data_IF_196024307435
#
_entry.id   IF_196024307435
#
_cell.length_a   1.000
_cell.length_b   1.000
_cell.length_c   1.000
_cell.angle_alpha   90.00
_cell.angle_beta   90.00
_cell.angle_gamma   90.00
#
_symmetry.space_group_name_H-M   'P 1'
#
loop_
_entity.id
_entity.type
_entity.pdbx_description
1 polymer ?
#
# COMPACT_ATOMS: atom_id res chain seq x y z
N UNK A 1 -9.63 18.86 -7.01
CA UNK A 1 -9.03 18.13 -6.22
C UNK A 1 -10.23 16.88 -5.83
N UNK A 2 -9.69 15.71 -6.28
CA UNK A 2 -10.23 14.48 -6.13
C UNK A 2 -10.54 14.12 -4.89
N UNK A 3 -11.78 14.13 -4.39
CA UNK A 3 -11.86 13.36 -2.82
C UNK A 3 -10.88 11.97 -2.45
N UNK A 4 -9.90 12.16 -1.77
CA UNK A 4 -9.52 10.75 -1.50
C UNK A 4 -10.54 9.69 -0.80
N UNK A 5 -10.91 8.93 -1.31
CA UNK A 5 -11.89 8.24 -1.09
C UNK A 5 -11.32 7.10 -0.14
N UNK A 6 -11.53 7.03 1.95
CA UNK A 6 -10.32 5.90 1.82
C UNK A 6 -11.27 4.13 1.87
N UNK A 7 -9.93 3.61 1.59
CA UNK A 7 -10.69 1.72 1.43
C UNK A 7 -10.60 1.35 2.16
N UNK A 8 -11.68 0.41 2.92
CA UNK A 8 -11.95 -0.12 3.96
C UNK A 8 -10.58 -1.31 3.92
N UNK A 9 -9.96 -1.26 4.26
CA UNK A 9 -8.76 -1.89 4.47
C UNK A 9 -8.77 -3.15 5.33
N UNK A 10 -10.55 -3.31 6.18
CA UNK A 10 -10.47 -4.48 6.36
C UNK A 10 -11.01 -5.89 5.61
N UNK A 11 -12.16 -5.04 5.24
CA UNK A 11 -12.51 -5.66 3.76
C UNK A 11 -11.34 -5.92 2.79
N UNK A 12 -10.38 -5.09 2.70
CA UNK A 12 -8.93 -5.62 1.50
C UNK A 12 -8.20 -6.86 2.10
N UNK A 13 -8.02 -7.11 3.72
CA UNK A 13 -7.59 -8.15 4.58
C UNK A 13 -8.61 -9.12 4.10
N UNK A 14 -9.33 -9.21 4.15
CA UNK A 14 -10.67 -10.17 4.00
C UNK A 14 -10.09 -10.58 2.64
N UNK A 15 -9.95 -10.02 1.63
CA UNK A 15 -9.77 -9.90 -0.06
C UNK A 15 -8.56 -10.72 -0.06
N UNK A 16 -7.51 -10.76 0.85
CA UNK A 16 -6.22 -11.22 0.82
C UNK A 16 -5.18 -9.93 0.35
N UNK A 17 -5.28 -9.13 0.30
CA UNK A 17 -4.24 -7.88 0.88
C UNK A 17 -2.82 -7.43 2.15
N UNK A 18 -3.64 -8.44 2.66
CA UNK A 18 -3.21 -8.45 4.07
C UNK A 18 -1.92 -7.62 4.37
N UNK A 19 -2.40 -6.25 4.79
CA UNK A 19 -1.71 -5.36 4.47
C UNK A 19 -0.53 -4.86 3.59
N UNK A 20 -0.81 -5.27 2.44
CA UNK A 20 0.54 -5.41 1.59
C UNK A 20 1.37 -4.16 1.24
N UNK A 21 0.57 -2.81 1.40
CA UNK A 21 0.73 -1.53 1.53
C UNK A 21 1.79 -1.39 2.46
N UNK A 22 2.27 -1.96 3.81
CA UNK A 22 3.45 -1.88 5.03
C UNK A 22 4.60 -2.77 4.53
N UNK A 23 3.95 -3.89 3.42
CA UNK A 23 5.45 -4.63 3.23
C UNK A 23 5.88 -4.35 1.86
N UNK A 24 5.43 -3.05 0.92
CA UNK A 24 6.57 -2.35 0.44
C UNK A 24 7.44 -1.39 0.49
N UNK A 25 8.96 -1.69 -0.44
CA UNK A 25 9.29 -0.56 -0.05
C UNK A 25 9.27 0.85 -0.62
N UNK A 26 8.68 1.56 0.11
CA UNK A 26 8.85 3.09 0.28
C UNK A 26 9.36 3.87 -0.21
N UNK A 27 10.19 4.72 -0.99
CA UNK A 27 10.87 5.75 -1.33
C UNK A 27 9.81 7.06 -0.74
N UNK A 28 10.32 7.81 0.19
CA UNK A 28 10.25 9.17 1.07
C UNK A 28 10.05 10.00 -0.37
N UNK A 29 9.76 11.53 -0.77
CA UNK A 29 10.06 12.58 -1.40
C UNK A 29 10.55 13.42 -0.41
N UNK A 30 11.82 13.76 -1.33
CA UNK A 30 12.93 14.78 -1.03
C UNK A 30 12.63 15.71 0.48
N UNK A 31 11.43 16.29 0.77
CA UNK A 31 10.82 16.95 1.73
C UNK A 31 10.79 15.76 3.20
N UNK A 32 10.39 15.26 2.85
CA UNK A 32 9.90 13.84 3.75
C UNK A 32 11.53 13.32 4.16
N UNK A 33 12.58 13.25 3.45
CA UNK A 33 13.84 12.32 4.34
C UNK A 33 14.24 13.42 5.10
N UNK A 34 14.36 12.85 6.17
CA UNK A 34 14.92 13.56 7.62
C UNK A 34 17.03 13.79 7.18
N UNK A 35 16.89 15.08 7.50
CA UNK A 35 19.13 14.79 7.11
C UNK A 35 19.31 13.90 8.31
N UNK A 36 20.41 13.19 8.52
CA UNK A 36 20.91 12.17 9.30
C UNK A 36 22.12 13.34 10.26
N UNK A 37 21.76 13.50 11.75
CA UNK A 37 23.00 13.89 12.48
C UNK A 37 24.12 13.96 12.32
N UNK A 38 24.70 13.00 11.55
CA UNK A 38 25.76 12.36 11.52
C UNK A 38 26.38 12.77 10.00
N UNK A 39 25.77 13.65 9.27
CA UNK A 39 26.26 14.18 8.20
C UNK A 39 26.05 13.25 7.04
N UNK A 40 25.79 12.25 7.08
CA UNK A 40 25.62 11.47 6.53
C UNK A 40 24.01 11.09 5.34
N UNK A 41 24.35 10.31 4.25
CA UNK A 41 22.89 10.38 3.06
C UNK A 41 21.46 10.47 3.85
N UNK A 42 20.69 11.32 3.67
CA UNK A 42 19.48 10.67 4.56
C UNK A 42 18.53 9.94 3.82
N UNK A 43 18.29 8.93 5.30
CA UNK A 43 17.23 8.49 5.16
C UNK A 43 16.08 8.42 3.73
N UNK A 44 16.34 7.80 2.91
CA UNK A 44 15.14 7.97 2.05
C UNK A 44 13.93 7.18 1.69
N UNK A 45 14.04 6.20 2.72
CA UNK A 45 12.55 5.17 2.41
C UNK A 45 12.41 4.92 3.80
N UNK A 46 11.35 4.58 3.99
CA UNK A 46 10.49 4.03 5.32
C UNK A 46 11.10 2.96 5.63
N UNK A 47 11.71 2.76 7.21
CA UNK A 47 11.60 2.05 7.82
C UNK A 47 11.13 0.75 7.68
N UNK A 48 11.81 -0.28 7.81
CA UNK A 48 11.24 -1.80 7.86
C UNK A 48 11.21 -2.60 9.77
N UNK A 49 10.58 -2.95 10.08
CA UNK A 49 10.95 -3.93 10.81
C UNK A 49 11.13 -5.30 10.68
N UNK A 50 12.16 -5.79 11.54
CA UNK A 50 12.44 -7.54 10.93
C UNK A 50 11.40 -8.54 10.83
N UNK A 51 10.57 -8.66 10.84
CA UNK A 51 9.32 -9.37 10.25
C UNK A 51 9.01 -8.49 8.95
N UNK A 52 9.28 -7.69 8.07
CA UNK A 52 9.35 -7.16 6.90
C UNK A 52 8.23 -5.52 6.57
N UNK A 53 7.70 -5.69 7.85
CA UNK A 53 6.67 -4.93 7.91
C UNK A 53 7.76 -3.63 8.13
N UNK A 54 6.58 -2.54 7.50
CA UNK A 54 7.02 -0.45 7.67
C UNK A 54 7.09 -0.94 9.41
N UNK A 55 7.78 0.22 10.39
CA UNK A 55 7.48 0.98 11.62
C UNK A 55 6.32 1.49 11.84
N UNK A 56 5.54 1.92 10.88
CA UNK A 56 3.62 2.10 11.05
C UNK A 56 2.84 0.98 11.02
N UNK A 57 2.96 -0.21 10.84
CA UNK A 57 2.08 -1.05 10.95
C UNK A 57 1.74 -1.55 12.40
N UNK A 58 0.64 -1.39 12.69
CA UNK A 58 -0.26 -2.56 13.46
C UNK A 58 -0.14 -3.64 13.42
N UNK A 59 0.28 -4.40 14.68
CA UNK A 59 0.40 -5.60 14.72
C UNK A 59 -1.08 -5.98 15.13
N UNK A 60 -1.41 -5.50 16.17
CA UNK A 60 -2.73 -6.35 16.79
C UNK A 60 -4.05 -5.87 15.76
N UNK A 61 -4.00 -4.87 15.25
CA UNK A 61 -5.35 -3.77 14.39
C UNK A 61 -5.25 -4.25 13.25
N UNK A 62 -3.86 -4.77 12.60
CA UNK A 62 -3.36 -4.47 10.99
C UNK A 62 -3.88 -3.70 10.39
N UNK A 63 -3.40 -2.58 10.59
CA UNK A 63 -3.98 -0.85 10.20
C UNK A 63 -2.39 -0.26 10.54
N UNK A 64 -2.72 0.99 9.69
CA UNK A 64 -1.06 1.98 10.06
C UNK A 64 -1.53 2.66 10.89
N UNK A 65 -0.75 2.86 12.02
CA UNK A 65 -0.61 3.74 13.01
C UNK A 65 -0.52 5.13 12.80
N UNK A 66 -0.38 5.41 11.34
CA UNK A 66 -0.39 6.84 11.30
C UNK A 66 -0.87 7.44 10.04
N UNK A 67 -2.35 6.66 9.75
CA UNK A 67 -3.21 7.23 8.85
C UNK A 67 -3.16 8.53 8.43
N UNK A 68 -2.97 9.32 9.42
CA UNK A 68 -3.86 10.33 8.97
C UNK A 68 -2.07 11.39 8.20
N UNK A 69 -1.26 10.72 9.19
CA UNK A 69 -0.03 11.60 9.04
C UNK A 69 1.05 10.83 8.31
N UNK A 70 0.31 9.78 7.48
CA UNK A 70 0.85 9.07 6.27
C UNK A 70 1.71 10.31 5.59
N UNK A 71 3.26 10.03 4.83
CA UNK A 71 3.50 10.60 3.83
C UNK A 71 3.34 10.67 2.56
N UNK A 72 3.39 11.69 1.66
CA UNK A 72 2.32 11.85 0.35
C UNK A 72 2.45 10.55 -0.15
N UNK A 73 3.45 9.58 -0.48
CA UNK A 73 3.70 8.75 -1.16
C UNK A 73 2.53 7.71 -0.78
N UNK A 74 2.46 7.25 0.57
CA UNK A 74 2.08 6.33 1.34
C UNK A 74 0.10 7.10 1.02
N UNK A 75 -0.16 8.50 1.00
CA UNK A 75 -1.50 8.76 0.94
C UNK A 75 -1.97 8.84 -0.50
N UNK A 76 -1.02 9.15 -1.74
CA UNK A 76 -1.36 8.71 -2.90
C UNK A 76 -1.42 7.15 -3.40
N UNK A 77 -0.52 5.93 -2.85
CA UNK A 77 -1.13 4.78 -3.35
C UNK A 77 -2.45 4.20 -3.16
N UNK A 78 -3.06 3.61 -4.20
CA UNK A 78 -4.52 2.92 -4.33
C UNK A 78 -4.34 1.97 -4.61
N UNK A 79 -4.73 1.19 -3.69
CA UNK A 79 -4.78 -0.46 -3.98
C UNK A 79 -5.60 -1.63 -4.98
N UNK A 80 -6.20 -0.70 -5.18
CA UNK A 80 -7.46 -0.84 -6.81
C UNK A 80 -7.14 -1.09 -7.92
N UNK A 81 -5.91 -0.07 -7.81
CA UNK A 81 -5.30 0.26 -9.30
C UNK A 81 -3.68 -0.72 -9.36
N UNK A 82 -3.51 -1.23 -8.19
CA UNK A 82 -2.19 -1.96 -8.16
C UNK A 82 -1.79 -3.38 -8.35
N UNK A 83 -1.52 -3.45 -9.72
CA UNK A 83 -1.31 -5.13 -10.16
C UNK A 83 0.04 -5.37 -9.33
N UNK A 84 0.59 -5.26 -9.22
CA UNK A 84 1.28 -6.14 -8.34
C UNK A 84 1.08 -6.73 -7.13
N UNK A 85 -0.64 -5.97 -6.33
CA UNK A 85 -1.09 -6.64 -5.52
C UNK A 85 -2.31 -7.22 -6.10
N UNK A 86 -2.64 -7.07 -7.12
CA UNK A 86 -3.41 -8.21 -7.85
C UNK A 86 -3.00 -9.52 -8.46
N UNK A 87 -1.55 -9.71 -8.89
CA UNK A 87 -0.95 -10.75 -8.69
C UNK A 87 -0.04 -11.51 -7.42
N UNK A 88 0.19 -10.46 -6.19
CA UNK A 88 0.48 -10.66 -4.54
C UNK A 88 -1.02 -11.91 -4.42
N UNK A 89 -2.06 -11.28 -4.34
CA UNK A 89 -3.54 -12.17 -4.19
C UNK A 89 -3.78 -13.31 -4.72
N UNK A 90 -3.53 -13.32 -5.80
CA UNK A 90 -3.78 -14.51 -7.08
C UNK A 90 -3.49 -15.74 -6.90
N UNK A 91 -1.54 -15.44 -6.81
CA UNK A 91 -0.93 -16.60 -6.26
C UNK A 91 0.13 -16.30 -4.84
N UNK A 92 0.68 -17.20 -4.38
CA UNK A 92 1.65 -17.98 -3.56
C UNK A 92 2.88 -17.20 -3.90
N UNK A 93 3.14 -16.04 -3.28
CA UNK A 93 4.71 -15.93 -3.54
C UNK A 93 5.70 -16.08 -2.68
N UNK A 94 7.07 -15.88 -2.58
CA UNK A 94 7.99 -16.48 -1.61
C UNK A 94 8.91 -15.10 -1.69
N UNK A 95 9.04 -14.22 -2.20
CA UNK A 95 10.09 -13.24 -2.49
C UNK A 95 9.85 -12.10 -3.32
N UNK A 96 10.01 -10.75 -3.65
CA UNK A 96 9.94 -9.74 -4.07
C UNK A 96 9.93 -9.99 -5.64
N UNK A 97 10.82 -10.96 -6.19
CA UNK A 97 10.90 -11.43 -7.87
C UNK A 97 9.57 -12.26 -8.34
N UNK A 98 8.60 -12.97 -6.97
CA UNK A 98 7.78 -13.92 -7.43
C UNK A 98 6.60 -13.44 -8.27
N UNK A 99 6.22 -11.84 -7.38
CA UNK A 99 4.96 -11.47 -7.97
C UNK A 99 5.11 -10.43 -9.47
N UNK A 100 6.55 -10.04 -8.98
CA UNK A 100 7.04 -9.51 -10.88
C UNK A 100 7.18 -10.69 -12.43
N UNK A 101 7.56 -12.06 -11.76
CA UNK A 101 7.22 -12.95 -12.44
C UNK A 101 6.28 -13.53 -12.68
N UNK A 102 5.21 -13.38 -12.06
CA UNK A 102 3.68 -13.26 -12.04
C UNK A 102 3.17 -12.63 -12.79
N UNK A 103 3.32 -11.30 -12.43
CA UNK A 103 2.85 -9.99 -13.05
C UNK A 103 3.15 -9.72 -14.80
N UNK A 104 4.25 -10.51 -15.02
CA UNK A 104 4.55 -10.55 -16.02
C UNK A 104 4.27 -11.93 -17.05
N UNK A 105 3.74 -12.91 -16.76
CA UNK A 105 2.79 -14.02 -17.25
C UNK A 105 1.54 -13.77 -17.03
N UNK A 106 1.05 -12.87 -16.22
CA UNK A 106 -0.95 -13.01 -16.28
C UNK A 106 -0.83 -11.64 -16.73
N UNK A 107 -2.18 -12.37 -17.73
CA UNK A 107 -3.02 -11.49 -18.39
C UNK A 107 -3.89 -10.93 -17.47
N UNK A 108 -4.14 -9.77 -16.66
CA UNK A 108 -5.69 -9.62 -16.16
C UNK A 108 -5.63 -7.74 -16.32
N UNK A 109 -7.33 -8.15 -17.26
CA UNK A 109 -7.32 -6.91 -17.20
C UNK A 109 -8.16 -6.32 -16.11
N UNK A 110 -8.56 -4.63 -16.40
CA UNK A 110 -8.58 -4.29 -14.87
C UNK A 110 -10.31 -4.73 -14.22
N UNK A 111 -11.27 -4.78 -15.23
CA UNK A 111 -12.43 -5.64 -14.86
C UNK A 111 -12.04 -6.71 -13.77
N UNK A 112 -10.95 -7.46 -13.69
CA UNK A 112 -10.84 -8.85 -13.10
C UNK A 112 -9.96 -8.74 -11.88
N UNK A 113 -9.78 -7.75 -11.83
CA UNK A 113 -9.12 -6.84 -10.48
C UNK A 113 -10.31 -6.74 -9.55
N UNK A 114 -9.70 -7.68 -8.30
CA UNK A 114 -10.42 -7.31 -6.69
C UNK A 114 -10.23 -6.36 -6.15
N UNK A 115 -11.46 -5.87 -6.26
CA UNK A 115 -12.12 -3.93 -6.03
C UNK A 115 -12.43 -4.14 -3.66
N UNK A 116 -11.02 -3.42 -3.86
CA UNK A 116 -12.06 -3.33 -2.42
C UNK A 116 -12.98 -1.88 -2.25
N UNK A 117 -13.87 -2.27 -1.09
CA UNK A 117 -15.17 -1.07 -0.95
C UNK A 117 -14.44 -0.07 -0.42
N UNK A 118 -14.72 1.52 -1.06
CA UNK A 118 -14.46 2.46 0.04
C UNK A 118 -15.47 2.54 0.96
N UNK A 119 -14.55 3.18 2.33
CA UNK A 119 -15.00 3.06 3.77
C UNK A 119 -16.79 4.21 3.39
N UNK A 120 -18.06 3.93 3.99
CA UNK A 120 -19.29 4.83 4.09
C UNK A 120 -19.58 6.28 3.79
N UNK A 121 -17.96 6.69 4.58
CA UNK A 121 -18.09 8.12 4.81
C UNK A 121 -17.99 8.80 3.57
N UNK A 122 -17.60 7.98 2.32
CA UNK A 122 -16.65 8.53 1.28
C UNK A 122 -17.63 7.92 0.00
N UNK A 123 -18.60 7.10 0.12
CA UNK A 123 -19.39 6.82 -1.16
C UNK A 123 -20.06 8.65 -1.58
N UNK A 124 -20.57 9.39 -0.65
CA UNK A 124 -21.33 10.46 -1.19
C UNK A 124 -20.24 11.48 -2.14
N UNK A 125 -18.92 11.22 -1.82
CA UNK A 125 -17.79 11.70 -2.59
C UNK A 125 -17.47 11.05 -3.41
N UNK A 126 -17.21 10.02 -3.72
CA UNK A 126 -16.95 9.19 -4.94
C UNK A 126 -17.93 8.81 -6.00
N UNK A 127 -18.56 9.97 -6.47
CA UNK A 127 -19.65 9.86 -7.65
C UNK A 127 -18.70 9.23 -8.49
N UNK A 128 -19.02 7.71 -8.94
CA UNK A 128 -18.45 6.86 -9.73
C UNK A 128 -19.46 7.45 -11.23
N UNK A 129 -18.62 8.15 -11.50
CA UNK A 129 -19.47 8.35 -13.60
C UNK A 129 -17.96 7.57 -14.69
#
# INVERSE_FOLDING_TARGET
MKNACNVNCEQGRIAGCQTYCCRLLIRLSENKMKPPNDGSTAKGFIDKEPDGYCIHFNREKFLCRIWHKRPDVCKNYGCNNDFLLQAAIKKEFSNIVDPVNIASSLKLEKNQYIQIPYTNMDIKQCNIE
#
